data_IF_626405819149
#
_entry.id   IF_626405819149
#
_cell.length_a   1.000
_cell.length_b   1.000
_cell.length_c   1.000
_cell.angle_alpha   90.00
_cell.angle_beta   90.00
_cell.angle_gamma   90.00
#
_symmetry.space_group_name_H-M   'P 1'
#
loop_
_entity.id
_entity.type
_entity.pdbx_description
1 polymer ?
#
# COMPACT_ATOMS: atom_id res chain seq x y z
N UNK A 1 46.20 -9.03 -15.49
CA UNK A 1 45.57 -8.56 -14.16
C UNK A 1 43.85 -8.42 -14.24
N UNK A 2 42.95 -9.40 -13.77
CA UNK A 2 42.07 -9.60 -14.05
C UNK A 2 40.76 -8.35 -12.79
N UNK A 3 40.28 -7.71 -13.59
CA UNK A 3 39.17 -6.99 -13.09
C UNK A 3 37.46 -7.19 -13.90
N UNK A 4 36.97 -8.26 -12.68
CA UNK A 4 35.47 -9.06 -13.33
C UNK A 4 34.53 -7.77 -13.55
N UNK A 5 33.78 -7.79 -14.63
CA UNK A 5 33.05 -7.24 -15.29
C UNK A 5 31.91 -7.23 -14.22
N UNK A 6 30.88 -6.33 -13.89
CA UNK A 6 29.79 -6.34 -12.99
C UNK A 6 29.20 -6.78 -14.18
N UNK A 7 28.35 -7.72 -14.44
CA UNK A 7 27.19 -8.22 -14.79
C UNK A 7 26.39 -7.78 -13.86
N UNK A 8 25.36 -7.13 -13.93
CA UNK A 8 24.82 -6.33 -13.13
C UNK A 8 23.28 -6.01 -13.41
N UNK A 9 23.56 -7.35 -15.36
CA UNK A 9 22.23 -6.91 -15.90
C UNK A 9 21.47 -7.90 -15.52
N UNK A 10 21.42 -8.87 -15.00
CA UNK A 10 20.29 -10.06 -14.21
C UNK A 10 19.78 -10.07 -12.85
N UNK A 11 18.95 -8.35 -12.33
CA UNK A 11 18.16 -8.12 -11.37
C UNK A 11 16.92 -8.21 -12.73
N UNK A 12 15.34 -9.29 -13.00
CA UNK A 12 14.94 -8.76 -13.56
C UNK A 12 14.12 -7.18 -12.98
N UNK A 13 14.38 -6.42 -13.66
CA UNK A 13 13.77 -4.94 -12.95
C UNK A 13 12.65 -5.63 -13.02
N UNK A 14 11.88 -5.87 -12.23
CA UNK A 14 9.85 -6.11 -12.15
C UNK A 14 9.60 -4.12 -12.38
N UNK A 15 9.43 -4.38 -13.46
CA UNK A 15 8.59 -2.96 -14.02
C UNK A 15 7.41 -2.98 -13.39
N UNK A 16 8.24 -2.09 -11.95
CA UNK A 16 6.73 -1.30 -10.88
C UNK A 16 6.77 0.03 -11.97
N UNK A 17 5.39 -0.42 -13.02
CA UNK A 17 4.96 0.58 -13.69
C UNK A 17 5.19 2.26 -13.28
N UNK A 18 4.84 2.81 -14.83
CA UNK A 18 4.88 4.30 -14.18
C UNK A 18 3.43 4.93 -13.51
N UNK A 19 3.04 3.79 -12.45
CA UNK A 19 2.14 3.97 -10.95
C UNK A 19 2.97 5.48 -10.71
N UNK A 20 2.42 6.84 -11.12
CA UNK A 20 2.19 7.96 -10.84
C UNK A 20 1.70 7.89 -9.22
N UNK A 21 2.90 8.38 -8.18
CA UNK A 21 2.17 8.73 -7.21
C UNK A 21 1.01 9.20 -7.00
N UNK A 22 0.18 8.76 -6.01
CA UNK A 22 -1.01 8.89 -6.09
C UNK A 22 -1.15 8.80 -4.35
N UNK A 23 -1.22 9.89 -3.94
CA UNK A 23 -1.97 9.89 -2.23
C UNK A 23 -2.67 8.77 -1.81
N UNK A 24 -3.31 8.28 -1.15
CA UNK A 24 -4.16 7.98 -0.22
C UNK A 24 -4.25 8.43 1.43
N UNK A 25 -5.59 8.75 1.64
CA UNK A 25 -5.37 9.26 2.65
C UNK A 25 -7.34 9.68 3.36
N UNK A 26 -7.69 9.86 4.46
CA UNK A 26 -8.85 10.10 5.24
C UNK A 26 -9.89 10.37 3.77
N UNK A 27 -9.60 11.18 2.83
CA UNK A 27 -10.94 11.75 2.11
C UNK A 27 -10.69 11.30 1.20
N UNK A 28 -9.67 10.13 0.89
CA UNK A 28 -10.22 9.41 -0.35
C UNK A 28 -10.27 7.85 -0.48
N UNK A 29 -9.71 7.53 0.69
CA UNK A 29 -9.31 5.64 1.09
C UNK A 29 -10.52 4.95 0.50
N UNK A 30 -11.82 5.58 0.99
CA UNK A 30 -13.38 4.91 0.84
C UNK A 30 -13.03 4.28 -0.83
N UNK A 31 -12.72 5.47 -1.69
CA UNK A 31 -12.58 5.02 -2.72
C UNK A 31 -11.98 3.95 -3.60
N UNK A 32 -11.42 3.48 -2.91
CA UNK A 32 -10.77 1.82 -2.89
C UNK A 32 -11.53 0.81 -3.17
N UNK A 33 -11.38 0.00 -4.00
CA UNK A 33 -11.94 -1.12 -3.99
C UNK A 33 -11.88 -2.50 -3.37
N UNK A 34 -10.59 -2.40 -2.56
CA UNK A 34 -10.10 -3.25 -1.79
C UNK A 34 -10.69 -3.07 -0.63
N UNK A 35 -11.02 -1.53 -0.32
CA UNK A 35 -11.53 -0.65 1.19
C UNK A 35 -12.75 -1.00 1.33
N UNK A 36 -13.78 -0.98 -0.27
CA UNK A 36 -15.17 -1.30 0.12
C UNK A 36 -15.69 -2.83 0.10
N UNK A 37 -14.25 -4.22 0.31
CA UNK A 37 -14.41 -5.48 0.36
C UNK A 37 -14.19 -5.76 1.98
N UNK A 38 -13.73 -4.96 2.71
CA UNK A 38 -13.50 -4.76 4.36
C UNK A 38 -15.04 -4.66 4.61
N UNK A 39 -14.87 -5.67 6.23
CA UNK A 39 -16.43 -5.20 6.58
C UNK A 39 -16.52 -3.69 7.27
N UNK A 40 -18.07 -3.78 7.07
CA UNK A 40 -18.55 -1.54 7.38
C UNK A 40 -17.70 -1.50 8.66
N UNK A 41 -17.74 -2.20 9.61
CA UNK A 41 -16.68 -1.88 10.85
C UNK A 41 -15.71 -1.51 10.90
N UNK A 42 -14.58 -1.96 10.18
CA UNK A 42 -13.32 -2.00 9.89
C UNK A 42 -13.14 -0.34 8.96
N UNK A 43 -14.08 -0.62 8.20
CA UNK A 43 -13.78 1.07 7.52
C UNK A 43 -14.47 2.08 8.11
N UNK A 44 -15.79 1.99 9.06
CA UNK A 44 -15.95 2.79 10.24
C UNK A 44 -14.53 2.93 11.03
N UNK A 45 -14.53 2.31 11.72
CA UNK A 45 -12.98 2.26 12.68
C UNK A 45 -11.86 3.60 11.37
N UNK A 46 -11.54 3.13 10.82
CA UNK A 46 -10.63 3.79 9.77
C UNK A 46 -10.85 5.53 9.71
N UNK A 47 -11.94 5.54 9.32
CA UNK A 47 -12.98 6.78 9.15
C UNK A 47 -12.87 7.30 10.78
N UNK A 48 -12.89 7.25 11.54
CA UNK A 48 -13.35 7.38 12.93
C UNK A 48 -11.74 7.94 13.82
N UNK A 49 -10.96 6.89 13.41
CA UNK A 49 -9.98 7.07 13.90
C UNK A 49 -9.05 8.02 13.30
N UNK A 50 -9.09 8.11 11.98
CA UNK A 50 -8.64 9.07 10.91
C UNK A 50 -9.10 10.30 11.04
N UNK A 51 -10.11 10.74 11.53
CA UNK A 51 -10.38 12.06 12.09
C UNK A 51 -9.41 12.59 13.03
N UNK A 52 -8.77 11.75 14.55
CA UNK A 52 -8.48 12.18 15.77
C UNK A 52 -6.68 11.96 14.72
N UNK A 53 -6.02 10.56 14.70
CA UNK A 53 -5.16 11.01 13.99
C UNK A 53 -4.78 10.21 12.07
N UNK A 54 -4.68 11.57 11.62
CA UNK A 54 -4.24 11.74 10.23
C UNK A 54 -3.32 10.59 9.77
N UNK A 55 -3.65 10.17 8.81
CA UNK A 55 -2.71 9.20 7.89
C UNK A 55 -2.78 9.76 6.33
N UNK A 56 -1.31 8.82 5.98
CA UNK A 56 -1.15 9.48 4.25
C UNK A 56 -0.17 8.28 3.93
N UNK A 57 -0.83 7.91 3.33
CA UNK A 57 -0.09 6.04 2.11
C UNK A 57 -0.20 6.55 0.68
N UNK A 58 0.40 5.50 0.33
CA UNK A 58 0.83 5.84 -1.81
C UNK A 58 -0.23 4.67 -1.96
N UNK A 59 -0.78 4.69 -3.57
CA UNK A 59 -1.23 3.89 -4.16
C UNK A 59 -0.07 2.78 -4.32
N UNK A 60 0.89 2.78 -4.46
CA UNK A 60 1.81 1.77 -4.67
C UNK A 60 1.96 0.54 -3.72
N UNK A 61 1.69 1.48 -1.95
CA UNK A 61 1.50 0.40 -1.19
C UNK A 61 0.19 -0.38 -0.87
N UNK A 62 -1.03 0.11 -1.38
CA UNK A 62 -2.24 -0.45 -1.11
C UNK A 62 -2.27 -1.68 -2.27
N UNK A 63 -1.54 -1.29 -3.68
CA UNK A 63 -1.78 -2.24 -4.52
C UNK A 63 -1.03 -3.29 -4.58
N UNK A 64 0.52 -3.02 -4.27
CA UNK A 64 1.21 -3.99 -4.15
C UNK A 64 1.48 -4.64 -2.96
N UNK A 65 2.17 -3.93 -1.52
CA UNK A 65 2.53 -4.38 0.02
C UNK A 65 1.40 -4.85 0.33
N UNK A 66 0.47 -4.50 0.39
CA UNK A 66 -0.74 -5.26 1.64
C UNK A 66 -1.31 -6.53 1.18
N UNK A 67 -1.15 -7.67 1.60
CA UNK A 67 -2.18 -8.83 1.37
C UNK A 67 -3.55 -8.35 1.67
N UNK A 68 -4.06 -8.07 0.59
CA UNK A 68 -5.89 -8.20 1.07
C UNK A 68 -6.63 -9.28 1.38
N UNK A 69 -5.75 -10.42 1.15
CA UNK A 69 -6.33 -11.85 1.32
C UNK A 69 -6.46 -12.03 3.08
N UNK A 70 -5.98 -11.54 3.67
CA UNK A 70 -5.84 -11.59 4.98
C UNK A 70 -5.44 -10.34 5.56
N UNK A 71 -6.20 -9.00 5.05
CA UNK A 71 -6.17 -7.99 5.51
C UNK A 71 -5.81 -7.27 6.93
N UNK A 72 -6.72 -8.17 7.70
CA UNK A 72 -6.52 -7.70 8.84
C UNK A 72 -5.48 -8.34 9.87
N UNK A 73 -4.89 -9.34 9.42
CA UNK A 73 -3.49 -10.00 10.13
C UNK A 73 -2.36 -9.29 9.28
N UNK A 74 -2.61 -8.52 8.34
CA UNK A 74 -1.43 -8.12 7.71
C UNK A 74 -0.66 -6.83 8.27
N UNK A 75 0.60 -6.79 8.51
CA UNK A 75 1.33 -5.82 8.55
C UNK A 75 1.39 -4.41 8.23
N UNK A 76 1.15 -4.76 6.94
CA UNK A 76 1.23 -3.32 5.87
C UNK A 76 0.02 -2.56 6.03
N UNK A 77 -1.17 -3.37 6.40
CA UNK A 77 -2.53 -2.97 6.30
C UNK A 77 -2.59 -2.04 7.55
N UNK A 78 -1.87 -2.64 9.01
CA UNK A 78 -2.44 -2.34 10.14
C UNK A 78 -1.35 -1.10 10.31
N UNK A 79 -0.47 -0.80 9.31
CA UNK A 79 0.79 0.26 9.82
C UNK A 79 0.29 1.70 8.60
N UNK A 80 -0.63 1.15 7.58
CA UNK A 80 -1.11 2.14 6.32
C UNK A 80 -2.21 2.35 7.00
N UNK A 81 -3.08 1.92 7.55
CA UNK A 81 -4.80 2.32 8.38
C UNK A 81 -4.84 2.15 9.49
N UNK A 82 -4.99 3.22 9.94
CA UNK A 82 -5.64 3.71 11.71
C UNK A 82 -6.98 2.55 12.10
#
# INVERSE_FOLDING_TARGET
MVARTYDVMNLEAQDFGSEHYQAINLHNFEQLEQIQALPDEVIYNINVVGRVLPFKSNRYVVDHLIDWDDALNDGMFRLTFP
#
